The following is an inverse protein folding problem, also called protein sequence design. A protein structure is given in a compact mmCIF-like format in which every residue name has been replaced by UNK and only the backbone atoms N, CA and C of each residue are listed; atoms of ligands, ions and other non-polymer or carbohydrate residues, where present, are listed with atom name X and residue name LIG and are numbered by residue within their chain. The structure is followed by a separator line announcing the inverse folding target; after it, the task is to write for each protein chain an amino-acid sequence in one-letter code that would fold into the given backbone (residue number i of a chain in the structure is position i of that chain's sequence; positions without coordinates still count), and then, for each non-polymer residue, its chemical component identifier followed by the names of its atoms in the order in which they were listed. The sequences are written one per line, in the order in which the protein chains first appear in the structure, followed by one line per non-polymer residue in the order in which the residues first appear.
data_IF_118387984279
#
_entry.id   IF_118387984279
#
_cell.length_a   1.000
_cell.length_b   1.000
_cell.length_c   1.000
_cell.angle_alpha   90.00
_cell.angle_beta   90.00
_cell.angle_gamma   90.00
#
_symmetry.space_group_name_H-M   'P 1'
#
loop_
_entity.id
_entity.type
_entity.pdbx_description
1 polymer ?
#
# COMPACT_ATOMS: atom_id res chain seq x y z
N UNK A 1 81.66 7.78 9.05
CA UNK A 1 81.51 8.44 9.13
C UNK A 1 79.77 8.51 8.53
N UNK A 2 78.83 7.76 8.92
CA UNK A 2 77.53 7.77 8.03
C UNK A 2 76.30 8.57 8.24
N UNK A 3 76.43 9.80 7.88
CA UNK A 3 75.33 11.01 8.24
C UNK A 3 74.02 10.17 7.71
N UNK A 4 73.07 10.20 8.66
CA UNK A 4 71.69 9.88 8.29
C UNK A 4 70.63 10.74 7.66
N UNK A 5 69.98 10.40 6.55
CA UNK A 5 69.32 11.67 6.04
C UNK A 5 68.02 11.97 6.97
N UNK A 6 67.47 13.32 6.47
CA UNK A 6 66.41 13.91 7.41
C UNK A 6 65.64 13.28 7.38
N UNK A 7 64.88 12.16 8.56
CA UNK A 7 63.60 11.08 8.49
C UNK A 7 62.53 12.51 8.45
N UNK A 8 62.27 13.39 8.43
CA UNK A 8 61.18 14.34 8.39
C UNK A 8 59.96 14.49 7.57
N UNK A 9 60.57 14.32 6.30
CA UNK A 9 59.43 14.73 5.41
C UNK A 9 58.91 13.29 5.25
N UNK A 10 58.78 12.30 5.45
CA UNK A 10 58.43 10.72 4.89
C UNK A 10 57.00 10.52 6.45
N UNK A 11 57.80 11.24 7.87
CA UNK A 11 56.26 11.11 8.44
C UNK A 11 55.28 12.01 8.63
N UNK A 12 55.43 12.94 8.38
CA UNK A 12 54.28 14.07 7.79
C UNK A 12 53.52 13.45 6.45
N UNK A 13 54.12 12.85 5.65
CA UNK A 13 52.79 12.05 4.75
C UNK A 13 52.23 11.01 5.27
N UNK A 14 52.91 9.87 5.71
CA UNK A 14 51.99 9.09 6.66
C UNK A 14 51.21 9.26 7.20
N UNK A 15 51.36 10.56 8.46
CA UNK A 15 50.27 11.10 8.99
C UNK A 15 48.88 11.68 8.51
N UNK A 16 49.75 12.39 7.14
CA UNK A 16 48.48 13.00 5.80
C UNK A 16 47.95 11.57 5.47
N UNK A 17 48.55 10.55 4.91
CA UNK A 17 47.84 9.56 4.16
C UNK A 17 46.43 9.39 5.54
N UNK A 18 46.92 8.66 6.43
CA UNK A 18 46.62 8.14 7.32
C UNK A 18 44.70 9.03 7.88
N UNK A 19 45.38 10.27 8.01
CA UNK A 19 44.01 11.11 8.14
C UNK A 19 43.24 11.22 6.60
N UNK A 20 43.88 11.12 5.57
CA UNK A 20 42.96 11.09 4.21
C UNK A 20 42.15 10.13 4.48
N UNK A 21 42.63 8.64 4.81
CA UNK A 21 42.09 7.57 4.89
C UNK A 21 40.67 7.24 6.39
N UNK A 22 41.04 7.92 7.01
CA UNK A 22 40.01 8.47 8.06
C UNK A 22 38.75 9.04 8.21
N UNK A 23 39.56 10.39 6.78
CA UNK A 23 38.12 11.24 6.70
C UNK A 23 37.61 10.34 5.78
N UNK A 24 37.96 9.84 4.65
CA UNK A 24 37.01 9.27 3.54
C UNK A 24 36.13 8.03 4.20
N UNK A 25 37.21 7.47 5.01
CA UNK A 25 35.72 6.66 6.05
C UNK A 25 34.71 7.04 6.86
N UNK A 26 35.22 7.94 7.45
CA UNK A 26 33.16 9.13 7.87
C UNK A 26 33.14 9.36 7.19
N UNK A 27 33.36 10.16 6.12
CA UNK A 27 32.57 10.59 4.91
C UNK A 27 31.58 9.58 4.13
N UNK A 28 32.06 8.38 4.04
CA UNK A 28 30.73 7.46 3.12
C UNK A 28 29.92 6.36 4.30
N UNK A 29 30.52 6.89 5.86
CA UNK A 29 29.67 6.38 7.16
C UNK A 29 28.49 6.93 7.57
N UNK A 30 28.90 8.47 7.21
CA UNK A 30 27.78 9.72 7.46
C UNK A 30 26.84 9.49 5.97
N UNK A 31 27.43 9.61 5.04
CA UNK A 31 25.91 9.44 3.64
C UNK A 31 25.34 8.00 3.71
N UNK A 32 26.07 6.69 4.19
CA UNK A 32 24.96 5.98 4.12
C UNK A 32 23.95 5.73 5.58
N UNK A 33 24.50 6.56 6.51
CA UNK A 33 23.66 6.75 7.76
C UNK A 33 22.48 7.76 7.14
N UNK A 34 22.69 8.93 6.69
CA UNK A 34 21.54 9.83 6.23
C UNK A 34 20.36 9.10 5.10
N UNK A 35 20.87 8.47 3.90
CA UNK A 35 20.07 7.50 3.52
C UNK A 35 19.26 6.72 4.03
N UNK A 36 19.90 6.01 5.38
CA UNK A 36 19.37 4.73 5.91
C UNK A 36 17.99 5.84 6.78
N UNK A 37 18.38 7.18 7.49
CA UNK A 37 17.22 7.89 7.84
C UNK A 37 16.43 8.04 7.01
N UNK A 38 16.28 8.29 5.99
CA UNK A 38 15.26 8.90 4.88
C UNK A 38 14.59 7.30 3.98
N UNK A 39 14.90 6.09 4.33
CA UNK A 39 14.54 4.71 4.47
C UNK A 39 13.96 4.51 5.12
N UNK A 40 14.06 4.84 7.12
CA UNK A 40 13.01 4.33 7.44
C UNK A 40 12.09 5.15 7.58
N UNK A 41 12.16 6.46 7.78
CA UNK A 41 11.36 7.48 7.83
C UNK A 41 9.85 7.28 6.59
N UNK A 42 10.38 6.87 5.54
CA UNK A 42 9.80 6.39 4.71
C UNK A 42 9.10 5.26 4.59
N UNK A 43 9.71 4.26 5.40
CA UNK A 43 9.08 3.06 6.09
C UNK A 43 8.28 3.15 7.33
N UNK A 44 8.35 3.98 7.99
CA UNK A 44 7.61 4.47 9.47
C UNK A 44 6.25 5.31 8.80
N UNK A 45 6.31 6.00 7.93
CA UNK A 45 4.70 6.88 6.96
C UNK A 45 4.25 5.61 6.01
N UNK A 46 4.95 4.56 5.46
CA UNK A 46 3.76 4.17 4.85
C UNK A 46 3.37 2.79 5.77
N UNK A 47 4.07 2.38 7.17
CA UNK A 47 3.54 1.58 8.40
C UNK A 47 2.00 2.31 9.16
N UNK A 48 2.41 3.95 9.49
CA UNK A 48 1.28 4.49 9.69
C UNK A 48 -0.02 4.90 8.21
N UNK A 49 0.19 4.19 7.32
CA UNK A 49 -0.85 4.53 6.39
C UNK A 49 -1.86 3.45 6.46
N UNK A 50 -1.11 1.92 6.66
CA UNK A 50 -1.44 0.57 7.15
C UNK A 50 -2.51 0.91 8.48
N UNK A 51 -1.71 1.52 9.14
CA UNK A 51 -2.82 1.89 10.78
C UNK A 51 -3.91 2.62 10.15
N UNK A 52 -3.82 3.69 9.41
CA UNK A 52 -4.53 4.40 8.97
C UNK A 52 -5.98 3.59 8.22
N UNK A 53 -5.19 2.89 7.37
CA UNK A 53 -6.88 2.36 6.53
C UNK A 53 -6.78 1.09 7.29
N UNK A 54 -6.36 0.05 8.23
CA UNK A 54 -7.22 -0.50 9.64
C UNK A 54 -8.38 0.32 10.30
N UNK A 55 -7.88 1.39 10.47
CA UNK A 55 -8.73 2.22 11.26
C UNK A 55 -9.98 2.61 10.34
N UNK A 56 -9.66 3.11 9.27
CA UNK A 56 -10.46 3.53 8.60
C UNK A 56 -11.61 2.69 8.14
N UNK A 57 -11.23 0.94 7.95
CA UNK A 57 -11.75 -0.17 8.07
C UNK A 57 -12.57 -0.47 9.52
N UNK A 58 -12.38 -0.44 10.68
CA UNK A 58 -12.73 -0.53 11.70
C UNK A 58 -13.96 0.61 11.81
N UNK A 59 -13.72 1.79 11.47
CA UNK A 59 -15.13 3.06 11.60
C UNK A 59 -16.00 3.01 10.50
N UNK A 60 -15.37 2.08 9.10
CA UNK A 60 -16.48 1.65 8.37
C UNK A 60 -17.38 0.21 9.03
N UNK A 61 -17.13 -0.71 9.75
CA UNK A 61 -17.99 -1.77 10.36
C UNK A 61 -18.41 -1.27 10.79
N UNK A 62 -17.79 -0.39 12.05
CA UNK A 62 -19.12 0.54 13.25
C UNK A 62 -20.20 1.39 12.65
N UNK A 63 -20.03 1.67 11.11
CA UNK A 63 -20.92 2.94 10.58
C UNK A 63 -21.79 1.83 9.69
N UNK A 64 -21.74 0.76 9.33
CA UNK A 64 -22.32 -0.66 8.98
C UNK A 64 -23.19 -0.90 9.98
N UNK A 65 -22.38 -0.98 11.18
CA UNK A 65 -23.45 -2.34 12.34
C UNK A 65 -24.35 -1.27 12.96
N UNK A 66 -23.95 0.12 12.71
CA UNK A 66 -25.24 0.92 13.42
C UNK A 66 -26.01 1.39 12.22
N UNK A 67 -25.64 1.67 11.15
CA UNK A 67 -26.80 1.59 10.20
C UNK A 67 -27.57 0.61 9.38
N UNK A 68 -27.38 -0.69 9.80
CA UNK A 68 -28.33 -1.92 9.40
C UNK A 68 -28.53 -2.47 10.79
N UNK A 69 -28.47 -2.48 11.87
CA UNK A 69 -28.61 -2.44 12.78
C UNK A 69 -30.36 -3.17 13.27
N UNK A 70 -31.61 -2.50 12.69
CA UNK A 70 -32.94 -2.25 12.30
C UNK A 70 -33.15 -2.62 10.76
N UNK A 71 -32.49 -2.91 10.12
CA UNK A 71 -32.87 -2.94 8.90
C UNK A 71 -32.72 -4.35 8.26
N UNK A 72 -33.79 -4.73 7.64
CA UNK A 72 -34.16 -5.78 7.42
C UNK A 72 -33.78 -6.40 5.55
N UNK A 73 -33.32 -4.87 4.81
CA UNK A 73 -33.13 -4.61 3.60
C UNK A 73 -32.00 -4.43 3.28
N UNK A 74 -30.95 -4.01 2.15
CA UNK A 74 -30.27 -3.38 2.14
C UNK A 74 -30.56 -2.31 1.06
N UNK A 75 -30.12 -1.17 0.90
CA UNK A 75 -30.78 -0.45 -0.09
C UNK A 75 -29.57 0.53 0.05
N UNK A 76 -29.29 1.88 -1.12
CA UNK A 76 -28.72 2.99 -1.22
C UNK A 76 -28.64 4.35 -0.88
N UNK A 77 -30.07 4.03 -0.47
CA UNK A 77 -30.72 5.75 0.53
C UNK A 77 -30.38 5.28 1.80
N UNK A 78 -29.56 4.47 2.55
CA UNK A 78 -29.28 4.30 3.55
C UNK A 78 -27.48 4.80 4.33
N UNK A 79 -27.53 5.49 5.35
CA UNK A 79 -26.65 5.92 5.41
C UNK A 79 -25.51 5.30 4.96
N UNK A 80 -24.70 4.03 4.97
CA UNK A 80 -23.56 3.62 4.62
C UNK A 80 -23.21 3.85 3.03
N UNK A 81 -24.08 3.94 2.41
CA UNK A 81 -24.08 4.39 1.02
C UNK A 81 -23.32 5.95 0.97
N UNK A 82 -23.50 6.88 1.61
CA UNK A 82 -23.74 8.52 1.35
C UNK A 82 -21.98 8.24 1.88
N UNK A 83 -21.66 8.92 0.87
CA UNK A 83 -19.85 9.39 0.30
C UNK A 83 -19.65 9.56 -1.04
N UNK A 84 -18.25 10.18 -1.03
CA UNK A 84 -16.95 9.73 -0.39
C UNK A 84 -17.11 10.46 1.17
N UNK A 85 -16.92 9.94 2.06
CA UNK A 85 -16.35 10.66 3.61
C UNK A 85 -14.71 11.14 3.99
N UNK A 86 -14.76 12.26 4.28
CA UNK A 86 -13.20 12.70 4.64
C UNK A 86 -13.07 12.68 5.97
N UNK A 87 -11.97 11.88 6.21
CA UNK A 87 -11.14 12.25 7.83
C UNK A 87 -9.93 12.99 7.61
N UNK A 88 -9.76 13.82 8.48
CA UNK A 88 -8.53 15.00 8.26
C UNK A 88 -7.66 13.82 9.63
N UNK A 89 -6.06 13.45 9.02
CA UNK A 89 -5.00 13.03 9.55
C UNK A 89 -4.04 14.06 9.72
N UNK A 90 -3.29 13.87 10.36
CA UNK A 90 -2.09 15.29 11.21
C UNK A 90 -0.81 15.38 9.77
N UNK A 91 -1.26 14.29 8.91
CA UNK A 91 0.06 14.51 8.00
C UNK A 91 -0.79 14.11 6.60
N UNK A 92 -1.73 14.12 6.82
CA UNK A 92 -3.00 13.89 5.12
C UNK A 92 -4.12 13.45 5.87
N UNK A 93 -4.99 13.11 4.03
CA UNK A 93 -6.77 12.42 4.75
C UNK A 93 -6.75 11.44 4.65
N UNK A 94 -7.68 10.51 4.84
CA UNK A 94 -8.69 9.47 4.48
C UNK A 94 -10.03 9.74 3.85
N UNK A 95 -10.04 8.80 2.42
CA UNK A 95 -10.99 9.23 1.80
C UNK A 95 -12.23 7.95 1.93
N UNK A 96 -13.21 7.81 2.77
CA UNK A 96 -14.01 6.11 2.76
C UNK A 96 -14.87 6.38 1.92
N UNK A 97 -15.15 4.85 0.92
CA UNK A 97 -16.32 4.71 0.15
C UNK A 97 -16.82 3.54 0.31
N UNK A 98 -18.30 3.33 0.95
CA UNK A 98 -18.48 1.66 1.00
C UNK A 98 -19.33 1.30 -0.32
N UNK A 99 -19.42 0.08 -0.88
CA UNK A 99 -20.06 -0.38 -2.12
C UNK A 99 -20.91 -1.63 -0.87
N UNK A 100 -22.11 -2.05 -1.93
CA UNK A 100 -22.78 -3.43 -1.66
C UNK A 100 -21.87 -4.34 -2.46
N UNK A 101 -21.03 -5.49 -2.03
CA UNK A 101 -20.18 -6.58 -2.61
C UNK A 101 -21.15 -7.17 -3.43
N UNK A 102 -22.71 -7.62 -3.20
CA UNK A 102 -23.91 -8.27 -3.94
C UNK A 102 -24.35 -7.46 -5.37
N UNK A 103 -24.30 -6.01 -5.36
CA UNK A 103 -24.77 -4.94 -6.23
C UNK A 103 -23.86 -5.13 -7.44
N UNK A 104 -23.38 -6.80 -7.72
CA UNK A 104 -22.92 -7.52 -9.22
C UNK A 104 -23.19 -8.64 -9.27
N UNK A 105 -23.39 -9.05 -10.68
CA UNK A 105 -23.22 -10.61 -11.05
C UNK A 105 -22.08 -11.37 -10.26
N UNK A 106 -22.33 -12.49 -9.45
CA UNK A 106 -21.48 -13.41 -8.51
C UNK A 106 -20.95 -14.42 -9.44
N UNK A 107 -19.59 -14.39 -10.04
CA UNK A 107 -18.67 -14.85 -11.26
C UNK A 107 -18.81 -16.59 -10.36
N UNK A 108 -19.00 -16.94 -9.04
CA UNK A 108 -18.96 -17.72 -8.41
C UNK A 108 -19.89 -18.51 -7.87
N UNK A 109 -21.07 -17.82 -8.61
CA UNK A 109 -22.15 -18.89 -9.06
C UNK A 109 -21.96 -20.09 -10.20
N UNK A 110 -20.66 -19.54 -11.04
CA UNK A 110 -20.70 -20.93 -12.12
C UNK A 110 -20.12 -22.17 -11.13
N UNK A 111 -19.36 -21.53 -10.52
CA UNK A 111 -18.58 -22.81 -9.45
C UNK A 111 -19.80 -24.16 -8.82
N UNK A 112 -21.25 -23.71 -9.00
CA UNK A 112 -21.48 -24.56 -8.32
C UNK A 112 -22.08 -25.54 -8.54
N UNK A 113 -22.15 -26.87 -7.97
CA UNK A 113 -22.57 -28.01 -8.23
C UNK A 113 -23.58 -28.03 -9.74
N UNK A 114 -23.66 -28.41 -10.60
CA UNK A 114 -25.05 -28.63 -11.38
C UNK A 114 -24.66 -29.68 -12.52
N UNK A 115 -26.02 -30.44 -12.38
CA UNK A 115 -25.54 -31.54 -12.94
C UNK A 115 -26.85 -30.96 -14.41
N UNK A 116 -27.03 -29.84 -14.95
CA UNK A 116 -27.29 -29.00 -16.19
C UNK A 116 -26.37 -29.03 -16.96
N UNK A 117 -26.36 -29.32 -18.54
CA UNK A 117 -25.08 -28.67 -19.05
C UNK A 117 -25.38 -27.74 -19.45
N UNK A 118 -26.19 -26.63 -19.20
CA UNK A 118 -26.03 -25.34 -19.21
C UNK A 118 -26.56 -24.41 -17.79
N UNK A 119 -26.13 -24.38 -17.30
CA UNK A 119 -26.52 -24.42 -15.70
C UNK A 119 -27.09 -22.60 -16.11
N UNK A 120 -28.33 -22.01 -14.84
CA UNK A 120 -28.69 -20.39 -15.75
C UNK A 120 -27.60 -19.74 -15.37
N UNK A 121 -26.86 -19.55 -14.45
CA UNK A 121 -25.32 -18.62 -14.29
C UNK A 121 -24.98 -18.60 -15.72
N UNK A 122 -24.69 -19.15 -16.57
CA UNK A 122 -24.08 -19.79 -17.51
C UNK A 122 -24.60 -18.64 -18.74
N UNK A 123 -26.22 -19.04 -18.84
CA UNK A 123 -27.21 -18.31 -19.92
C UNK A 123 -27.07 -16.64 -19.39
N UNK A 124 -27.22 -16.66 -18.07
CA UNK A 124 -27.27 -15.13 -17.54
C UNK A 124 -25.78 -14.55 -17.66
N UNK A 125 -24.88 -15.14 -17.81
CA UNK A 125 -23.26 -14.71 -17.80
C UNK A 125 -23.45 -14.19 -19.31
N UNK A 126 -23.28 -15.29 -20.49
CA UNK A 126 -23.46 -15.11 -21.61
C UNK A 126 -24.45 -14.12 -21.77
N UNK A 127 -25.85 -13.64 -21.51
CA UNK A 127 -26.25 -12.51 -21.81
C UNK A 127 -25.89 -11.02 -21.37
N UNK A 128 -25.26 -10.98 -20.07
CA UNK A 128 -24.67 -10.22 -19.92
C UNK A 128 -23.18 -9.69 -20.73
N UNK A 129 -22.56 -10.38 -21.39
CA UNK A 129 -21.33 -10.25 -22.19
C UNK A 129 -22.15 -9.72 -23.50
N UNK A 130 -23.00 -10.37 -24.01
CA UNK A 130 -23.74 -9.81 -25.30
C UNK A 130 -23.94 -8.34 -25.54
N UNK A 131 -24.59 -7.78 -24.11
CA UNK A 131 -24.88 -6.94 -24.09
C UNK A 131 -23.39 -5.56 -24.01
N UNK A 132 -22.36 -5.99 -23.59
CA UNK A 132 -21.24 -5.34 -23.33
C UNK A 132 -20.66 -5.41 -24.98
N UNK A 133 -21.08 -5.44 -26.09
CA UNK A 133 -20.85 -5.15 -27.86
C UNK A 133 -19.44 -6.25 -27.98
N UNK A 134 -19.59 -7.71 -27.13
CA UNK A 134 -19.03 -8.83 -27.28
C UNK A 134 -19.33 -9.58 -28.52
N UNK A 135 -18.79 -9.52 -29.53
CA UNK A 135 -19.11 -10.67 -30.85
C UNK A 135 -19.03 -11.74 -30.21
N UNK A 136 -20.51 -12.70 -29.98
CA UNK A 136 -20.44 -14.21 -29.85
C UNK A 136 -19.77 -15.03 -30.94
N UNK A 137 -18.93 -15.78 -30.16
CA UNK A 137 -17.95 -16.91 -30.89
C UNK A 137 -18.75 -18.15 -31.56
N UNK A 138 -18.42 -17.80 -32.83
CA UNK A 138 -19.47 -19.21 -33.58
C UNK A 138 -18.19 -20.16 -33.50
#
# INVERSE_FOLDING_TARGET
MITSPPKRGMALVVVLVLLAVMMLVTITLSGRMQQQLGRTRSQQEYQQALWYSASAESLALSALSLSLKNEKRVHLAQPWASGPRFFPLPQGQIAVTLRDAQACFNLNALAQPTTASRPLAVQQLIALISRLDVPAYR
#
